data_IF_864095977949
#
_entry.id   IF_864095977949
#
_cell.length_a   1.000
_cell.length_b   1.000
_cell.length_c   1.000
_cell.angle_alpha   90.00
_cell.angle_beta   90.00
_cell.angle_gamma   90.00
#
_symmetry.space_group_name_H-M   'P 1'
#
loop_
_entity.id
_entity.type
_entity.pdbx_description
1 polymer ?
#
# COMPACT_ATOMS: atom_id res chain seq x y z
N UNK A 1 -20.68 2.55 -5.63
CA UNK A 1 -21.24 2.53 -4.98
C UNK A 1 -21.09 2.78 -3.31
N UNK A 2 -19.93 3.14 -2.67
CA UNK A 2 -19.68 2.91 -1.37
C UNK A 2 -19.64 4.41 -0.99
N UNK A 3 -19.11 5.43 -2.07
CA UNK A 3 -19.63 6.77 -1.68
C UNK A 3 -20.93 7.06 -1.44
N UNK A 4 -21.60 6.45 -2.97
CA UNK A 4 -23.35 6.50 -2.60
C UNK A 4 -23.94 6.20 -1.69
N UNK A 5 -23.52 5.38 -0.70
CA UNK A 5 -24.01 4.64 0.84
C UNK A 5 -23.05 5.50 1.65
N UNK A 6 -22.51 6.44 1.49
CA UNK A 6 -22.09 7.10 3.04
C UNK A 6 -20.66 6.96 3.00
N UNK A 7 -19.87 5.92 2.63
CA UNK A 7 -18.47 5.60 3.09
C UNK A 7 -17.32 6.62 1.98
N UNK A 8 -16.46 6.99 2.72
CA UNK A 8 -15.77 7.55 2.29
C UNK A 8 -14.16 6.65 2.05
N UNK A 9 -14.17 6.43 0.75
CA UNK A 9 -13.49 5.84 0.29
C UNK A 9 -11.95 6.58 -0.10
N UNK A 10 -10.69 5.74 -0.11
CA UNK A 10 -9.27 6.19 -0.19
C UNK A 10 -8.72 5.05 -0.81
N UNK A 11 -8.20 5.40 -1.95
CA UNK A 11 -7.74 4.31 -3.22
C UNK A 11 -6.22 4.62 -3.29
N UNK A 12 -5.21 3.70 -2.96
CA UNK A 12 -3.69 4.03 -2.93
C UNK A 12 -3.48 3.03 -4.11
N UNK A 13 -2.75 3.23 -4.81
CA UNK A 13 -2.44 1.81 -5.98
C UNK A 13 -0.92 1.58 -6.26
N UNK A 14 -0.48 0.81 -6.68
CA UNK A 14 0.82 0.61 -7.37
C UNK A 14 0.83 0.64 -8.99
N UNK A 15 1.91 0.20 -9.44
CA UNK A 15 1.70 0.51 -10.91
C UNK A 15 3.52 -0.71 -11.61
N UNK A 16 3.72 -1.59 -10.75
CA UNK A 16 4.44 -2.23 -11.15
C UNK A 16 5.09 -3.09 -12.49
N UNK A 17 3.84 -3.30 -13.18
CA UNK A 17 3.95 -3.68 -14.74
C UNK A 17 4.41 -2.77 -15.61
N UNK A 18 3.28 -1.39 -15.29
CA UNK A 18 3.27 -0.01 -16.73
C UNK A 18 5.00 0.55 -16.14
N UNK A 19 5.39 0.80 -15.28
CA UNK A 19 6.66 1.06 -15.01
C UNK A 19 7.61 0.23 -15.57
N UNK A 20 7.70 -0.93 -15.55
CA UNK A 20 8.60 -2.73 -16.27
C UNK A 20 8.63 -2.15 -17.55
N UNK A 21 7.39 -1.85 -18.28
CA UNK A 21 6.99 -1.80 -19.39
C UNK A 21 7.69 -0.75 -20.34
N UNK A 22 7.65 0.57 -19.48
CA UNK A 22 7.93 1.67 -19.80
C UNK A 22 9.89 2.00 -20.08
N UNK A 23 10.24 1.14 -18.67
CA UNK A 23 11.81 0.89 -18.81
C UNK A 23 12.51 -0.17 -19.91
N UNK A 24 11.75 -1.04 -20.13
CA UNK A 24 11.98 -1.73 -21.03
C UNK A 24 12.09 -1.27 -22.75
N UNK A 25 10.84 -0.52 -22.82
CA UNK A 25 11.12 0.53 -24.16
C UNK A 25 12.14 1.07 -24.20
N UNK A 26 12.71 1.82 -23.03
CA UNK A 26 13.98 3.06 -22.97
C UNK A 26 15.20 2.14 -22.78
N UNK A 27 15.44 0.22 -22.79
CA UNK A 27 16.66 0.17 -22.49
C UNK A 27 17.09 0.42 -21.24
N UNK A 28 15.95 0.83 -20.22
CA UNK A 28 16.61 0.99 -18.31
C UNK A 28 16.73 -0.56 -17.56
N UNK A 29 17.27 -0.79 -17.14
CA UNK A 29 17.91 -2.63 -16.53
C UNK A 29 16.73 -2.24 -15.59
N UNK A 30 15.60 -2.93 -15.24
CA UNK A 30 15.00 -3.16 -13.64
C UNK A 30 15.20 -4.08 -13.02
N UNK A 31 15.98 -3.54 -11.56
CA UNK A 31 16.89 -4.30 -10.59
C UNK A 31 15.93 -4.67 -9.66
N UNK A 32 15.48 -5.39 -8.84
CA UNK A 32 14.60 -5.17 -7.06
C UNK A 32 15.55 -5.88 -5.92
N UNK A 33 15.57 -5.19 -5.24
CA UNK A 33 16.32 -5.74 -3.87
C UNK A 33 15.12 -5.97 -2.59
N UNK A 34 15.07 -7.19 -2.36
CA UNK A 34 13.95 -7.38 -0.93
C UNK A 34 12.05 -7.21 -1.51
N UNK A 35 12.27 -7.65 -3.02
CA UNK A 35 10.76 -6.84 -3.43
C UNK A 35 10.88 -5.39 -3.90
N UNK A 36 11.58 -4.54 -3.14
CA UNK A 36 11.89 -3.18 -3.89
C UNK A 36 12.38 -2.45 -4.90
N UNK A 37 12.25 -1.93 -6.14
CA UNK A 37 12.48 -1.45 -7.17
C UNK A 37 13.92 -0.11 -6.77
N UNK A 38 15.19 -1.01 -7.45
CA UNK A 38 16.35 0.17 -7.20
C UNK A 38 16.08 0.70 -8.13
N UNK A 39 16.16 1.84 -7.51
CA UNK A 39 15.53 3.51 -8.24
C UNK A 39 16.70 4.42 -8.54
N UNK A 40 17.59 4.71 -9.33
CA UNK A 40 18.02 5.46 -9.38
C UNK A 40 17.55 7.14 -10.03
N UNK A 41 18.06 8.21 -10.05
CA UNK A 41 17.32 9.52 -10.65
C UNK A 41 16.62 9.48 -11.92
N UNK A 42 17.06 9.15 -13.17
CA UNK A 42 16.66 8.67 -14.12
C UNK A 42 15.27 7.37 -13.97
N UNK A 43 15.57 6.52 -12.75
CA UNK A 43 14.49 5.46 -12.70
C UNK A 43 13.41 6.39 -12.16
N UNK A 44 13.81 7.05 -11.17
CA UNK A 44 12.79 7.61 -10.15
C UNK A 44 11.78 8.76 -11.29
N UNK A 45 12.20 9.49 -11.84
CA UNK A 45 11.19 10.12 -13.24
C UNK A 45 10.35 9.48 -13.78
N UNK A 46 10.92 8.02 -14.60
CA UNK A 46 9.93 6.74 -14.90
C UNK A 46 9.03 6.95 -13.87
N UNK A 47 9.34 6.22 -12.52
CA UNK A 47 7.79 5.99 -11.89
C UNK A 47 7.37 7.18 -11.48
N UNK A 48 7.65 8.25 -11.59
CA UNK A 48 7.19 9.35 -11.05
C UNK A 48 5.84 9.63 -11.72
N UNK A 49 6.45 10.12 -13.56
CA UNK A 49 6.06 10.12 -14.30
C UNK A 49 4.30 8.91 -14.87
N UNK A 50 5.15 7.73 -14.41
CA UNK A 50 3.65 6.31 -14.88
C UNK A 50 2.86 5.91 -13.59
N UNK A 51 3.65 6.56 -12.56
CA UNK A 51 2.75 6.36 -11.29
C UNK A 51 1.60 7.59 -11.52
N UNK A 52 2.24 8.73 -11.09
CA UNK A 52 1.66 9.73 -11.31
C UNK A 52 0.70 10.65 -12.70
N UNK A 53 1.47 10.12 -13.88
CA UNK A 53 0.58 10.69 -14.89
C UNK A 53 -0.38 9.46 -15.56
N UNK A 54 0.03 8.50 -15.61
CA UNK A 54 -0.58 7.64 -16.49
C UNK A 54 -1.72 6.81 -15.86
N UNK A 55 -1.08 5.84 -14.04
CA UNK A 55 -2.04 4.59 -13.81
C UNK A 55 -2.57 5.91 -12.86
N UNK A 56 -2.52 6.85 -12.01
CA UNK A 56 -3.09 7.26 -11.70
C UNK A 56 -4.76 8.41 -11.89
N UNK A 57 -4.29 8.60 -13.44
CA UNK A 57 -5.35 9.26 -13.92
C UNK A 57 -6.23 8.39 -14.57
N UNK A 58 -5.48 7.03 -15.05
CA UNK A 58 -5.97 6.29 -15.43
C UNK A 58 -7.28 5.39 -14.48
N UNK A 59 -7.04 5.54 -13.00
CA UNK A 59 -7.81 4.53 -12.30
C UNK A 59 -9.17 5.93 -11.61
N UNK A 60 -8.67 7.26 -11.82
CA UNK A 60 -9.57 8.42 -11.65
C UNK A 60 -10.54 8.58 -12.88
N UNK A 61 -10.10 8.33 -13.90
CA UNK A 61 -11.00 8.42 -14.89
C UNK A 61 -12.21 7.03 -15.21
N UNK A 62 -11.95 5.79 -14.77
CA UNK A 62 -12.41 5.03 -14.49
C UNK A 62 -13.44 5.11 -13.69
N UNK A 63 -12.99 5.82 -12.39
CA UNK A 63 -14.09 5.98 -11.27
C UNK A 63 -15.05 7.43 -11.19
N UNK A 64 -14.81 8.69 -12.63
CA UNK A 64 -15.30 9.59 -12.72
C UNK A 64 -16.23 8.80 -13.97
N UNK A 65 -15.82 7.91 -14.63
CA UNK A 65 -16.75 7.29 -15.59
C UNK A 65 -18.30 6.61 -15.13
N UNK A 66 -17.88 5.93 -13.64
CA UNK A 66 -18.93 5.41 -12.84
C UNK A 66 -19.50 6.39 -12.10
N UNK A 67 -19.51 7.64 -12.46
CA UNK A 67 -19.99 8.24 -11.49
C UNK A 67 -19.72 8.97 -10.51
N UNK A 68 -18.70 8.35 -9.49
CA UNK A 68 -17.70 9.05 -8.61
C UNK A 68 -17.24 10.41 -8.80
N UNK A 69 -16.56 10.92 -7.90
CA UNK A 69 -15.85 12.03 -8.28
C UNK A 69 -14.33 11.79 -7.69
N UNK A 70 -13.94 11.34 -8.44
CA UNK A 70 -12.52 10.44 -7.65
C UNK A 70 -11.32 12.38 -8.71
N UNK A 71 -9.90 12.41 -7.37
CA UNK A 71 -9.44 13.19 -7.53
C UNK A 71 -8.14 12.78 -7.70
N UNK A 72 -6.77 12.52 -8.04
CA UNK A 72 -5.52 11.65 -8.74
C UNK A 72 -4.51 12.54 -7.94
N UNK A 73 -3.66 12.36 -7.00
CA UNK A 73 -3.06 13.19 -6.36
C UNK A 73 -1.67 11.89 -5.72
N UNK A 74 -0.73 12.75 -6.06
CA UNK A 74 0.80 12.51 -5.43
C UNK A 74 1.49 12.76 -4.56
N UNK A 75 2.08 12.15 -3.20
CA UNK A 75 2.89 12.99 -2.17
C UNK A 75 3.72 14.38 -2.20
N UNK A 76 3.60 14.75 -3.27
CA UNK A 76 3.99 15.98 -3.42
C UNK A 76 3.07 17.26 -3.82
N UNK A 77 1.58 16.76 -3.54
CA UNK A 77 0.59 17.13 -3.58
C UNK A 77 0.16 17.99 -2.40
N UNK A 78 0.78 18.93 -1.92
CA UNK A 78 1.05 19.99 -0.67
C UNK A 78 1.43 19.42 0.16
N UNK A 79 2.55 18.45 -0.05
CA UNK A 79 3.85 17.41 0.59
C UNK A 79 3.21 16.75 1.33
N UNK A 80 1.80 16.13 1.67
CA UNK A 80 0.84 15.54 2.27
C UNK A 80 1.73 13.90 2.63
N UNK A 81 2.69 13.24 1.94
CA UNK A 81 2.88 12.30 2.33
C UNK A 81 4.68 12.98 2.11
N UNK A 82 5.57 12.85 3.51
CA UNK A 82 6.87 12.99 3.50
C UNK A 82 7.92 12.28 3.91
N UNK A 83 8.33 11.76 3.23
CA UNK A 83 9.59 10.59 2.88
C UNK A 83 10.68 11.27 3.17
N UNK A 84 11.72 9.69 3.54
CA UNK A 84 13.28 9.81 4.09
C UNK A 84 14.06 8.59 2.66
N UNK A 85 14.30 8.69 2.44
CA UNK A 85 15.89 7.66 2.00
C UNK A 85 15.40 6.45 2.78
N UNK A 86 15.17 5.41 2.11
CA UNK A 86 15.26 3.75 3.05
C UNK A 86 16.62 3.03 2.94
N UNK A 87 17.25 2.93 4.15
CA UNK A 87 18.94 2.24 4.39
C UNK A 87 18.13 0.95 4.55
N UNK A 88 18.37 -0.39 3.96
CA UNK A 88 18.37 -1.22 3.95
C UNK A 88 19.87 -1.88 5.08
N UNK A 89 19.94 -2.46 5.95
CA UNK A 89 21.07 -2.96 6.30
C UNK A 89 20.84 -4.94 6.99
N UNK A 90 21.73 -5.22 5.74
CA UNK A 90 22.17 -6.51 5.58
C UNK A 90 22.79 -7.28 6.65
N UNK A 91 22.70 -8.18 7.37
CA UNK A 91 23.71 -9.10 8.06
C UNK A 91 23.81 -10.21 6.85
N UNK A 92 25.15 -10.06 6.26
CA UNK A 92 25.82 -11.19 6.60
C UNK A 92 26.69 -11.69 7.24
N UNK A 93 26.62 -13.28 7.17
CA UNK A 93 27.68 -14.03 7.95
C UNK A 93 28.62 -13.90 8.13
N UNK A 94 29.37 -13.17 6.91
CA UNK A 94 30.66 -12.71 7.17
C UNK A 94 31.08 -11.46 7.49
N UNK A 95 30.49 -11.07 7.77
CA UNK A 95 30.55 -9.44 8.54
C UNK A 95 30.20 -9.14 9.73
N UNK A 96 30.74 -9.39 10.72
CA UNK A 96 30.26 -8.38 12.38
C UNK A 96 29.42 -7.43 12.34
N UNK A 97 29.48 -6.40 11.16
CA UNK A 97 28.74 -5.37 11.20
C UNK A 97 27.74 -5.09 9.84
N UNK A 98 26.48 -4.65 10.11
CA UNK A 98 25.74 -5.04 9.06
C UNK A 98 26.03 -4.01 7.99
N UNK A 99 26.03 -4.36 6.88
CA UNK A 99 25.95 -3.32 5.88
C UNK A 99 24.93 -2.76 5.23
N UNK A 100 24.96 -1.49 4.70
CA UNK A 100 24.23 -0.92 4.32
C UNK A 100 24.06 -0.61 2.84
N UNK A 101 22.98 -1.25 2.56
CA UNK A 101 22.77 -0.95 0.52
C UNK A 101 21.79 -0.05 0.43
N UNK A 102 22.45 0.70 -0.43
CA UNK A 102 21.66 1.59 -0.80
C UNK A 102 21.18 1.38 -2.36
N UNK A 103 19.61 1.82 -2.31
CA UNK A 103 18.68 1.34 -3.37
C UNK A 103 18.59 2.51 -3.94
N UNK A 104 18.70 3.67 -3.88
CA UNK A 104 18.55 4.69 -4.21
C UNK A 104 17.67 5.27 -3.69
N UNK A 105 16.56 6.41 -4.57
CA UNK A 105 15.53 6.77 -4.40
C UNK A 105 14.12 6.15 -4.13
N UNK A 106 14.49 4.97 -3.27
CA UNK A 106 13.52 4.17 -2.48
C UNK A 106 13.25 4.88 -1.07
N UNK A 107 12.00 5.40 -0.19
CA UNK A 107 11.48 5.64 0.57
C UNK A 107 11.03 5.01 1.45
N UNK A 108 10.91 5.45 2.79
CA UNK A 108 10.36 4.99 3.71
C UNK A 108 8.77 6.59 3.97
N UNK A 109 7.58 6.20 4.49
CA UNK A 109 6.92 7.07 5.42
C UNK A 109 7.39 8.00 6.13
N UNK A 110 7.75 9.04 6.65
CA UNK A 110 7.96 10.29 7.70
C UNK A 110 7.07 10.25 8.03
N UNK A 111 5.72 10.85 7.54
CA UNK A 111 5.05 11.14 8.31
C UNK A 111 4.10 11.77 7.24
N UNK A 112 2.71 11.85 7.64
CA UNK A 112 1.45 12.60 6.34
C UNK A 112 0.55 13.62 6.84
N UNK A 113 0.67 14.46 6.11
CA UNK A 113 -0.65 15.83 6.40
C UNK A 113 -1.43 15.19 5.84
N UNK A 114 -2.80 15.10 6.60
CA UNK A 114 -3.97 14.98 6.22
C UNK A 114 -5.07 15.46 6.15
N UNK A 115 -4.40 17.01 5.80
CA UNK A 115 -5.25 18.01 5.36
C UNK A 115 -5.93 18.45 4.02
N UNK A 116 -5.03 17.40 3.20
CA UNK A 116 -5.77 17.57 1.74
C UNK A 116 -6.58 16.01 1.45
N UNK A 117 -6.69 15.33 2.38
CA UNK A 117 -6.87 13.94 2.23
C UNK A 117 -8.59 14.56 2.89
N UNK A 118 -8.28 14.96 4.15
CA UNK A 118 -9.68 15.52 4.82
C UNK A 118 -10.27 16.68 4.16
N UNK A 119 -9.75 17.62 3.25
CA UNK A 119 -10.30 18.24 2.16
C UNK A 119 -11.37 17.89 1.54
N UNK A 120 -10.61 16.41 0.13
CA UNK A 120 -10.96 15.90 -0.48
C UNK A 120 -12.21 15.46 0.14
N UNK A 121 -11.86 14.11 1.28
CA UNK A 121 -12.99 13.36 1.66
C UNK A 121 -14.80 14.19 2.25
N UNK A 122 -14.24 15.45 2.66
CA UNK A 122 -14.96 15.96 3.24
C UNK A 122 -16.32 16.91 2.01
N UNK A 123 -15.27 17.19 1.24
CA UNK A 123 -16.54 16.91 -0.15
C UNK A 123 -16.49 16.55 -1.02
N UNK A 124 -16.93 15.21 -0.81
CA UNK A 124 -17.07 13.87 -1.17
C UNK A 124 -16.84 13.51 -2.54
N UNK A 125 -15.39 13.40 -2.38
CA UNK A 125 -14.06 13.17 -3.23
C UNK A 125 -13.80 12.11 -3.02
N UNK A 126 -13.16 11.25 -3.75
CA UNK A 126 -12.38 10.23 -3.64
C UNK A 126 -10.83 9.87 -4.35
N UNK A 127 -9.84 10.61 -3.06
CA UNK A 127 -8.36 10.62 -3.38
C UNK A 127 -8.04 9.57 -3.82
N UNK A 128 -7.29 9.46 -5.14
CA UNK A 128 -6.78 8.21 -5.72
C UNK A 128 -5.26 8.78 -5.32
N UNK A 129 -4.62 8.17 -4.24
CA UNK A 129 -2.97 8.50 -3.67
C UNK A 129 -2.11 7.51 -4.89
N UNK A 130 -1.38 8.22 -5.40
CA UNK A 130 0.23 7.17 -5.83
C UNK A 130 1.07 7.23 -4.69
N UNK A 131 1.95 6.31 -4.42
CA UNK A 131 2.63 5.66 -3.55
C UNK A 131 3.95 6.51 -3.82
N UNK A 132 4.55 8.31 -4.34
CA UNK A 132 5.37 8.74 -3.97
C UNK A 132 5.21 9.68 -3.21
N UNK A 133 6.82 9.72 -2.15
CA UNK A 133 7.21 10.96 -1.40
C UNK A 133 7.65 12.23 -1.63
N UNK A 134 7.64 12.83 -0.66
CA UNK A 134 8.56 14.04 -1.02
C UNK A 134 9.82 13.97 0.19
N UNK A 135 10.72 14.31 0.02
CA UNK A 135 11.52 14.82 0.36
C UNK A 135 11.66 15.93 1.10
N UNK A 136 12.64 16.39 1.87
CA UNK A 136 12.79 17.72 3.11
C UNK A 136 13.15 18.49 1.90
N UNK A 137 14.43 18.05 0.95
CA UNK A 137 14.88 19.66 -0.10
C UNK A 137 14.29 19.06 -1.76
N UNK A 138 12.84 18.24 -1.55
CA UNK A 138 12.39 18.41 -2.72
C UNK A 138 12.38 16.84 -3.42
N UNK A 139 12.95 16.51 -2.88
CA UNK A 139 13.49 14.67 -3.55
C UNK A 139 12.15 14.20 -3.88
N UNK A 140 12.18 13.36 -4.69
CA UNK A 140 11.32 12.39 -4.77
C UNK A 140 11.31 10.81 -4.59
N UNK A 141 10.71 10.22 -3.99
CA UNK A 141 11.07 8.89 -3.57
C UNK A 141 9.41 8.04 -3.92
N UNK A 142 10.04 6.63 -3.89
CA UNK A 142 9.64 5.40 -4.73
C UNK A 142 9.03 4.92 -3.15
N UNK A 143 8.26 4.65 -3.08
CA UNK A 143 7.15 4.09 -1.83
C UNK A 143 6.51 2.93 -2.27
N UNK A 144 6.64 1.46 -1.18
CA UNK A 144 6.29 0.29 -1.36
C UNK A 144 3.88 1.15 -1.20
N UNK A 145 2.84 0.33 -1.75
CA UNK A 145 2.38 0.91 -1.94
C UNK A 145 1.07 0.37 -0.70
N UNK A 146 1.05 -0.50 -0.48
CA UNK A 146 1.00 -1.49 0.76
C UNK A 146 1.05 -0.28 1.98
N UNK A 147 2.50 -0.15 2.30
CA UNK A 147 2.90 0.63 3.31
C UNK A 147 2.51 1.66 3.12
N UNK A 148 2.13 2.70 1.65
CA UNK A 148 1.74 4.06 1.61
C UNK A 148 0.12 3.61 2.20
N UNK A 149 -0.73 3.12 1.95
CA UNK A 149 -2.12 2.65 2.31
C UNK A 149 -2.23 2.41 3.79
N UNK A 150 -0.92 1.51 4.44
CA UNK A 150 -1.26 1.66 5.89
C UNK A 150 -1.33 2.79 6.62
N UNK A 151 -0.18 3.76 6.12
CA UNK A 151 0.10 4.65 6.89
C UNK A 151 -0.68 5.47 6.96
N UNK A 152 -1.48 5.69 5.90
CA UNK A 152 -3.00 6.60 5.73
C UNK A 152 -3.38 6.09 6.07
N UNK A 153 -4.06 4.74 6.66
CA UNK A 153 -5.46 4.47 7.31
C UNK A 153 -4.72 4.56 8.79
N UNK A 154 -3.68 4.34 9.21
CA UNK A 154 -3.12 4.77 10.60
C UNK A 154 -3.32 5.97 10.93
N UNK A 155 -3.26 6.92 10.02
CA UNK A 155 -3.68 8.82 10.61
C UNK A 155 -4.21 9.20 10.38
N UNK A 156 -5.31 8.57 9.87
CA UNK A 156 -6.85 8.73 9.32
C UNK A 156 -7.93 8.62 10.45
N UNK A 157 -6.99 7.20 10.92
CA UNK A 157 -8.18 6.26 12.16
C UNK A 157 -9.35 5.28 11.71
N UNK A 158 -8.78 5.05 9.98
CA UNK A 158 -9.39 4.44 9.64
C UNK A 158 -10.76 3.06 9.96
N UNK A 159 -11.89 3.22 9.55
CA UNK A 159 -12.73 1.73 10.32
C UNK A 159 -11.77 0.90 9.60
N UNK A 160 -11.64 0.76 7.96
CA UNK A 160 -10.81 -0.35 7.67
C UNK A 160 -9.48 -0.07 6.63
N UNK A 161 -8.89 -1.13 6.70
CA UNK A 161 -7.56 -1.19 5.81
C UNK A 161 -7.85 -2.37 5.00
N UNK A 162 -8.16 -2.44 3.27
CA UNK A 162 -8.34 -3.12 2.66
C UNK A 162 -7.01 -2.93 1.57
N UNK A 163 -6.29 -4.35 1.51
CA UNK A 163 -4.79 -4.62 0.81
C UNK A 163 -5.48 -5.70 -0.44
N UNK A 164 -5.43 -5.27 -1.66
CA UNK A 164 -5.87 -6.03 -2.47
C UNK A 164 -4.77 -6.84 -3.49
N UNK A 165 -4.54 -8.48 -3.48
CA UNK A 165 -3.80 -9.06 -3.57
C UNK A 165 -4.26 -9.85 -4.93
N UNK A 166 -3.59 -11.14 -4.73
CA UNK A 166 -3.76 -11.98 -6.73
C UNK A 166 -3.79 -13.50 -5.46
N UNK A 167 -3.88 -13.52 -4.40
CA UNK A 167 -4.31 -14.51 -3.67
C UNK A 167 -5.40 -14.60 -3.09
N UNK A 168 -6.06 -15.91 -1.88
CA UNK A 168 -7.30 -15.73 -1.41
C UNK A 168 -7.48 -15.00 -0.06
N UNK A 169 -6.08 -14.65 0.47
CA UNK A 169 -6.02 -14.20 1.72
C UNK A 169 -4.90 -15.12 2.50
N UNK A 170 -4.23 -15.14 3.88
CA UNK A 170 -3.45 -15.42 4.19
C UNK A 170 -4.50 -16.88 4.47
N UNK A 171 -3.17 -18.30 3.82
CA UNK A 171 -3.89 -19.85 4.00
C UNK A 171 -3.30 -20.34 5.08
N UNK A 172 -3.75 -21.06 5.62
CA UNK A 172 -3.61 -22.09 6.63
C UNK A 172 -2.49 -23.31 6.09
N UNK A 173 -2.54 -24.21 6.86
CA UNK A 173 -1.35 -25.27 6.47
C UNK A 173 -2.55 -26.28 5.78
N UNK A 174 -3.21 -26.27 6.04
CA UNK A 174 -4.64 -26.73 4.97
C UNK A 174 -4.76 -26.47 4.04
N UNK A 175 -4.14 -25.04 3.42
CA UNK A 175 -5.03 -24.51 2.37
C UNK A 175 -6.11 -23.53 2.54
N UNK A 176 -6.63 -23.83 3.91
CA UNK A 176 -8.14 -22.80 4.05
C UNK A 176 -7.76 -21.34 4.40
N UNK A 177 -8.26 -20.94 3.84
CA UNK A 177 -8.18 -18.86 4.41
C UNK A 177 -8.61 -18.42 5.67
N UNK A 178 -6.94 -17.96 6.80
CA UNK A 178 -7.79 -17.69 7.95
C UNK A 178 -8.50 -16.23 7.82
N UNK A 179 -9.24 -16.14 8.95
CA UNK A 179 -9.78 -14.76 8.75
C UNK A 179 -10.41 -15.12 10.56
N UNK A 180 -10.80 -13.53 10.91
CA UNK A 180 -11.55 -13.33 11.79
C UNK A 180 -10.24 -13.09 13.47
N UNK A 181 -9.18 -12.53 13.00
CA UNK A 181 -8.18 -13.20 13.40
C UNK A 181 -7.33 -12.15 14.02
N UNK A 182 -6.94 -11.93 15.57
CA UNK A 182 -6.69 -11.22 16.38
C UNK A 182 -4.85 -10.94 16.07
N UNK A 183 -4.19 -9.99 15.96
CA UNK A 183 -2.74 -9.36 16.05
C UNK A 183 -2.05 -10.67 16.68
N UNK A 184 -2.43 -11.08 18.13
CA UNK A 184 -1.83 -11.94 18.67
C UNK A 184 -1.52 -13.50 17.65
N UNK A 185 -2.26 -13.60 17.02
CA UNK A 185 -2.78 -14.83 16.45
C UNK A 185 -1.70 -15.03 15.38
N UNK A 186 -1.93 -13.71 14.25
CA UNK A 186 -1.05 -13.27 13.40
C UNK A 186 0.26 -13.56 13.49
N UNK A 187 0.76 -12.75 14.41
CA UNK A 187 2.19 -13.28 14.82
C UNK A 187 2.59 -14.45 15.28
N UNK A 188 1.78 -15.74 15.99
CA UNK A 188 2.08 -17.30 16.04
C UNK A 188 1.95 -17.84 14.66
N UNK A 189 1.30 -17.46 13.83
CA UNK A 189 1.31 -17.98 12.30
C UNK A 189 2.33 -17.30 11.33
N UNK A 190 3.14 -15.85 11.69
CA UNK A 190 4.48 -16.12 11.26
C UNK A 190 5.49 -16.48 11.64
N UNK A 191 5.99 -17.23 13.42
CA UNK A 191 6.74 -17.85 13.96
C UNK A 191 6.48 -19.14 14.00
N UNK A 192 5.05 -19.81 13.41
CA UNK A 192 5.17 -21.31 13.14
C UNK A 192 5.36 -21.31 11.25
N UNK A 193 5.87 -20.24 10.23
CA UNK A 193 6.41 -20.61 9.20
C UNK A 193 4.85 -20.32 8.24
N UNK A 194 3.32 -20.47 8.66
CA UNK A 194 2.18 -20.56 7.73
C UNK A 194 2.37 -18.88 6.67
N UNK A 195 2.91 -17.81 7.69
CA UNK A 195 3.12 -16.83 6.67
C UNK A 195 4.42 -16.53 6.83
N UNK A 196 4.71 -16.59 5.48
CA UNK A 196 6.17 -16.15 4.47
C UNK A 196 6.24 -15.68 3.26
N UNK A 197 6.78 -15.51 3.06
CA UNK A 197 7.51 -14.96 1.43
C UNK A 197 7.15 -13.24 1.34
N UNK A 198 6.33 -13.02 0.03
CA UNK A 198 5.53 -11.94 -0.33
C UNK A 198 4.18 -11.41 0.38
N UNK A 199 4.35 -12.57 1.07
CA UNK A 199 2.77 -11.86 2.38
C UNK A 199 3.37 -11.37 3.78
N UNK A 200 4.21 -11.72 4.19
CA UNK A 200 5.10 -11.10 5.21
C UNK A 200 5.03 -9.84 5.14
N UNK A 201 5.54 -8.56 4.02
CA UNK A 201 5.02 -7.23 4.25
C UNK A 201 3.36 -6.49 4.20
N UNK A 202 2.78 -7.64 3.85
CA UNK A 202 1.84 -7.27 3.71
C UNK A 202 0.98 -7.62 5.30
N UNK A 203 0.98 -8.61 5.45
CA UNK A 203 0.84 -8.63 6.88
C UNK A 203 0.98 -8.11 7.76
N UNK A 204 2.29 -7.45 7.77
CA UNK A 204 3.59 -6.54 8.51
C UNK A 204 2.36 -5.32 8.43
N UNK A 205 2.05 -5.00 7.27
CA UNK A 205 1.19 -3.56 7.10
C UNK A 205 -0.31 -3.48 7.67
N UNK A 206 -0.66 -4.92 7.71
CA UNK A 206 -2.10 -4.87 8.47
C UNK A 206 -1.77 -5.07 9.92
N UNK A 207 -1.08 -5.61 10.39
CA UNK A 207 -0.80 -5.69 11.59
C UNK A 207 -0.12 -4.09 12.12
N UNK A 208 0.62 -3.46 12.00
CA UNK A 208 1.17 -2.52 12.04
C UNK A 208 -0.20 -1.36 12.43
N UNK A 209 -1.12 -1.08 11.37
CA UNK A 209 -2.53 -0.75 10.87
C UNK A 209 -3.56 -0.85 12.09
N UNK A 210 -3.45 -2.09 12.12
CA UNK A 210 -4.48 -2.64 13.45
C UNK A 210 -3.93 -1.84 14.96
N UNK A 211 -2.73 -2.49 15.25
CA UNK A 211 -2.07 -2.13 16.37
C UNK A 211 -2.17 -0.19 16.82
N UNK A 212 -2.31 0.14 16.07
CA UNK A 212 -1.88 2.03 16.08
C UNK A 212 -3.07 2.51 15.85
N UNK A 213 -4.70 1.80 15.67
CA UNK A 213 -5.90 2.17 15.96
C UNK A 213 -6.90 2.03 14.58
N UNK A 214 -6.56 1.72 13.43
CA UNK A 214 -7.72 0.64 12.38
C UNK A 214 -8.40 -0.16 13.44
N UNK A 215 -9.57 -0.30 12.93
CA UNK A 215 -10.59 -0.80 13.58
C UNK A 215 -10.32 -2.28 12.84
N UNK A 216 -10.09 -2.63 11.85
CA UNK A 216 -9.59 -3.66 11.08
C UNK A 216 -8.99 -3.58 9.35
N UNK A 217 -8.35 -5.16 9.18
CA UNK A 217 -7.43 -4.42 8.21
C UNK A 217 -7.81 -6.06 7.83
N UNK A 218 -7.97 -6.12 6.07
CA UNK A 218 -8.45 -6.95 5.06
C UNK A 218 -7.11 -7.24 4.24
N UNK A 219 -7.13 -8.35 4.05
CA UNK A 219 -6.58 -8.99 3.19
C UNK A 219 -7.05 -10.13 2.17
N UNK A 220 -7.79 -9.66 0.55
CA UNK A 220 -8.72 -10.14 0.22
C UNK A 220 -8.37 -10.48 -1.35
N UNK A 221 -8.69 -11.27 -2.27
CA UNK A 221 -8.02 -11.71 -3.78
C UNK A 221 -9.08 -10.46 -4.43
N UNK A 222 -7.94 -10.06 -5.15
CA UNK A 222 -8.61 -8.18 -6.26
C UNK A 222 -9.13 -8.67 -7.66
N UNK A 223 -8.93 -10.08 -7.76
CA UNK A 223 -9.01 -10.86 -9.25
C UNK A 223 -10.53 -11.16 -8.99
N UNK A 224 -11.15 -11.87 -7.77
CA UNK A 224 -12.39 -11.89 -7.74
C UNK A 224 -13.38 -10.66 -7.84
N UNK A 225 -14.46 -10.45 -9.04
CA UNK A 225 -15.23 -9.33 -9.53
C UNK A 225 -16.10 -8.98 -8.05
N UNK A 226 -16.35 -7.74 -7.72
CA UNK A 226 -16.45 -7.18 -6.87
C UNK A 226 -16.21 -7.49 -5.16
N UNK A 227 -15.04 -7.65 -5.08
CA UNK A 227 -13.87 -8.29 -4.09
C UNK A 227 -14.59 -7.58 -2.63
N UNK A 228 -14.13 -5.92 -2.92
CA UNK A 228 -14.19 -5.12 -2.27
C UNK A 228 -15.59 -5.15 -1.67
N UNK A 229 -16.73 -5.07 -2.62
CA UNK A 229 -18.52 -5.10 -2.01
C UNK A 229 -18.37 -6.36 -1.61
N UNK A 230 -17.97 -7.12 -1.53
CA UNK A 230 -18.38 -8.84 -0.73
C UNK A 230 -17.70 -8.95 0.63
N UNK A 231 -16.62 -8.06 0.99
CA UNK A 231 -15.99 -7.72 1.82
C UNK A 231 -16.74 -6.60 3.11
N UNK A 232 -17.43 -5.42 2.40
CA UNK A 232 -17.59 -4.67 3.06
C UNK A 232 -19.28 -4.87 3.58
N UNK A 233 -19.84 -5.53 2.45
CA UNK A 233 -21.40 -5.81 2.99
C UNK A 233 -21.99 -7.06 3.05
N UNK A 234 -20.90 -8.26 3.49
CA UNK A 234 -21.17 -9.41 4.18
C UNK A 234 -20.76 -9.93 5.72
N UNK A 235 -21.47 -9.90 6.49
CA UNK A 235 -20.48 -11.50 7.77
C UNK A 235 -19.82 -11.90 7.68
N UNK A 236 -19.75 -12.66 6.65
CA UNK A 236 -18.22 -13.42 6.53
C UNK A 236 -17.46 -12.91 5.72
N UNK A 237 -17.21 -11.98 5.12
CA UNK A 237 -16.23 -11.25 4.23
C UNK A 237 -16.07 -12.70 3.33
N UNK A 238 -14.42 -12.19 1.93
CA UNK A 238 -13.95 -13.30 1.35
C UNK A 238 -12.50 -13.21 1.51
N UNK A 239 -11.69 -12.80 2.02
CA UNK A 239 -10.53 -12.89 2.66
C UNK A 239 -10.06 -13.00 3.99
N UNK A 240 -9.18 -12.81 4.51
CA UNK A 240 -8.47 -12.88 5.46
C UNK A 240 -9.14 -11.49 6.31
N UNK A 241 -9.73 -11.74 7.18
CA UNK A 241 -9.91 -9.84 8.43
C UNK A 241 -9.36 -10.42 9.53
N UNK A 242 -8.34 -9.19 9.68
CA UNK A 242 -7.32 -9.07 10.97
C UNK A 242 -7.96 -7.77 12.29
N UNK A 243 -8.16 -8.42 13.29
CA UNK A 243 -9.44 -7.35 14.25
C UNK A 243 -8.18 -6.67 14.92
N UNK A 244 -8.32 -5.51 15.40
CA UNK A 244 -7.70 -4.61 16.52
C UNK A 244 -7.95 -5.33 17.93
N UNK A 245 -7.30 -5.69 18.59
CA UNK A 245 -7.87 -6.31 20.16
C UNK A 245 -8.76 -5.11 20.66
N UNK A 246 -9.92 -5.57 21.20
CA UNK A 246 -10.57 -4.69 21.96
C UNK A 246 -9.68 -5.00 23.39
N UNK A 247 -9.83 -4.01 24.01
CA UNK A 247 -9.51 -3.93 25.80
C UNK A 247 -10.59 -4.39 26.54
#
# INVERSE_FOLDING_TARGET
LMQAVGMRPIVVHGGGPQIGELLERLNIESKFIDGMRVTNEETMDIVEMVLGGQVNKEIVHLLNLAGGRAMGITGKDGRFIRARQLKIKRKSPELEAPEIIDIGQVGQVESIDNRVLTMLTENNMIPVVAPIGAGPNGESYNINADLVAGKLAEVLKAEKLILLTNTAGVLDKSGKVVTGIVADEVNALIDDGTISGGMLPKVGCALSAVNTGVNSAHIIDGRVPHSVLLEIFTDQGVGTQILRKCD
#
